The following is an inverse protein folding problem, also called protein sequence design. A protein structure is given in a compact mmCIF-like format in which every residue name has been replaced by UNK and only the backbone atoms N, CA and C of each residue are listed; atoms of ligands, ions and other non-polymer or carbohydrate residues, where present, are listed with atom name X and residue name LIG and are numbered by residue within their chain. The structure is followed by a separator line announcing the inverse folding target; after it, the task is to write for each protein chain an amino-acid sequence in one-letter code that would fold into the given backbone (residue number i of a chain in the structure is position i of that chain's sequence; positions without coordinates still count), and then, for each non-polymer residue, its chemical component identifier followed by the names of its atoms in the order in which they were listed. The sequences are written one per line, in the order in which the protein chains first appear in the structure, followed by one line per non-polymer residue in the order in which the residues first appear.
data_IF_052452642976
#
_entry.id   IF_052452642976
#
_cell.length_a   1.000
_cell.length_b   1.000
_cell.length_c   1.000
_cell.angle_alpha   90.00
_cell.angle_beta   90.00
_cell.angle_gamma   90.00
#
_symmetry.space_group_name_H-M   'P 1'
#
loop_
_entity.id
_entity.type
_entity.pdbx_description
1 polymer ?
#
# COMPACT_ATOMS: atom_id res chain seq x y z
N UNK A 1 40.61 40.56 17.40
CA UNK A 1 40.00 39.39 18.18
C UNK A 1 38.96 39.49 19.11
N UNK A 2 37.94 39.16 17.94
CA UNK A 2 36.67 38.69 19.12
C UNK A 2 36.44 37.52 18.67
N UNK A 3 36.24 36.83 20.22
CA UNK A 3 35.79 35.57 20.33
C UNK A 3 34.60 35.60 20.46
N UNK A 4 33.79 34.68 19.62
CA UNK A 4 32.40 34.60 19.88
C UNK A 4 32.08 33.23 20.79
N UNK A 5 31.37 33.88 22.00
CA UNK A 5 31.25 32.81 23.15
C UNK A 5 30.08 32.01 23.01
N UNK A 6 29.83 30.76 22.66
CA UNK A 6 29.24 30.17 22.18
C UNK A 6 27.71 29.88 23.17
N UNK A 7 28.50 30.29 24.43
CA UNK A 7 27.41 30.22 25.40
C UNK A 7 26.35 30.88 25.55
N UNK A 8 26.74 32.08 25.34
CA UNK A 8 25.79 33.63 25.14
C UNK A 8 24.73 33.41 24.29
N UNK A 9 24.84 32.39 22.95
CA UNK A 9 23.66 32.62 21.97
C UNK A 9 22.87 31.55 22.41
N UNK A 10 23.34 30.39 23.26
CA UNK A 10 21.83 29.56 23.35
C UNK A 10 21.51 29.95 24.69
N UNK A 11 21.94 30.85 25.90
CA UNK A 11 21.32 30.94 26.70
C UNK A 11 20.35 31.82 26.34
N UNK A 12 20.08 32.89 25.24
CA UNK A 12 19.20 34.11 24.76
C UNK A 12 18.05 33.05 24.24
N UNK A 13 18.22 32.28 23.42
CA UNK A 13 17.48 31.37 22.63
C UNK A 13 16.65 30.39 23.09
N UNK A 14 16.98 30.16 24.45
CA UNK A 14 16.11 29.33 25.57
C UNK A 14 15.64 30.11 25.99
N UNK A 15 15.38 31.20 26.95
CA UNK A 15 14.70 32.44 27.20
C UNK A 15 13.49 32.92 26.13
N UNK A 16 13.69 33.14 24.64
CA UNK A 16 12.60 33.44 24.26
C UNK A 16 11.87 32.07 23.27
N UNK A 17 12.43 30.86 23.53
CA UNK A 17 11.21 29.84 23.59
C UNK A 17 10.35 29.39 24.78
N UNK A 18 10.75 29.56 25.95
CA UNK A 18 10.20 29.59 26.93
C UNK A 18 8.81 30.86 26.71
N UNK A 19 9.48 31.86 26.61
CA UNK A 19 8.35 32.84 26.68
C UNK A 19 7.35 32.61 25.56
N UNK A 20 7.92 32.13 24.63
CA UNK A 20 6.68 32.10 23.47
C UNK A 20 5.50 30.74 23.69
N UNK A 21 6.67 29.32 24.39
CA UNK A 21 5.54 28.17 25.23
C UNK A 21 4.71 28.75 25.96
N UNK A 22 4.79 29.74 26.70
CA UNK A 22 3.87 30.47 27.68
C UNK A 22 2.45 30.80 27.05
N UNK A 23 2.73 31.29 26.16
CA UNK A 23 1.64 31.96 25.66
C UNK A 23 0.87 31.27 24.36
N UNK A 24 1.77 29.93 24.25
CA UNK A 24 1.00 29.11 22.99
C UNK A 24 0.03 27.75 24.00
N UNK A 25 0.33 27.71 25.13
CA UNK A 25 -0.66 26.91 26.74
C UNK A 25 -1.82 27.52 26.49
N UNK A 26 -2.23 28.76 26.26
CA UNK A 26 -3.52 29.57 26.36
C UNK A 26 -4.49 29.30 25.06
N UNK A 27 -3.94 29.18 24.19
CA UNK A 27 -4.29 29.19 22.82
C UNK A 27 -5.01 27.27 22.00
N UNK A 28 -4.13 26.46 22.77
CA UNK A 28 -3.96 24.88 22.41
C UNK A 28 -5.24 24.38 23.13
N UNK A 29 -6.53 24.74 23.82
CA UNK A 29 -7.32 24.29 24.62
C UNK A 29 -8.89 24.69 23.53
N UNK A 30 -8.66 25.25 22.34
CA UNK A 30 -10.12 25.65 21.46
C UNK A 30 -9.64 25.15 20.19
N UNK A 31 -8.64 24.04 19.76
CA UNK A 31 -8.65 23.64 18.22
C UNK A 31 -8.64 22.36 18.58
N UNK A 32 -9.68 21.67 18.57
CA UNK A 32 -9.62 19.88 18.56
C UNK A 32 -9.65 20.31 16.55
N UNK A 33 -7.79 19.55 16.55
CA UNK A 33 -7.53 19.15 15.82
C UNK A 33 -7.60 17.99 15.25
N UNK A 34 -9.33 17.78 14.84
CA UNK A 34 -9.12 16.52 14.52
C UNK A 34 -8.04 16.56 13.23
N UNK A 35 -7.65 15.30 13.42
CA UNK A 35 -6.62 14.87 12.14
C UNK A 35 -7.71 14.99 10.78
N UNK A 36 -7.52 15.68 10.39
CA UNK A 36 -7.95 15.52 8.54
C UNK A 36 -7.20 14.27 7.55
N UNK A 37 -8.21 13.17 8.41
CA UNK A 37 -7.14 12.05 7.28
C UNK A 37 -8.20 12.46 6.32
N UNK A 38 -7.54 13.14 5.30
CA UNK A 38 -7.88 12.86 4.10
C UNK A 38 -7.57 11.60 3.45
N UNK A 39 -8.50 10.84 3.66
CA UNK A 39 -8.53 9.60 3.04
C UNK A 39 -8.21 10.26 1.39
N UNK A 40 -7.03 10.48 1.02
CA UNK A 40 -6.90 10.32 -0.36
C UNK A 40 -7.06 9.08 -1.23
N UNK A 41 -8.40 8.73 -1.18
CA UNK A 41 -8.81 7.45 -1.80
C UNK A 41 -7.60 6.87 -2.81
N UNK A 42 -7.45 5.84 -2.23
CA UNK A 42 -6.73 3.57 -2.66
C UNK A 42 -5.06 4.01 -1.88
N UNK A 43 -5.78 4.01 -0.75
CA UNK A 43 -4.09 3.93 0.36
C UNK A 43 -4.95 2.12 0.75
N UNK A 44 -4.45 1.60 -0.50
CA UNK A 44 -4.32 0.16 -0.26
C UNK A 44 -3.36 -0.50 1.28
N UNK A 45 -4.22 -0.89 2.33
CA UNK A 45 -3.66 -1.00 3.38
C UNK A 45 -2.91 -2.21 3.55
N UNK A 46 -1.18 -1.83 4.14
CA UNK A 46 -0.26 -2.90 4.19
C UNK A 46 -0.12 -3.93 4.99
N UNK A 47 -0.77 -5.04 4.70
CA UNK A 47 -1.07 -6.25 5.75
C UNK A 47 0.58 -6.69 6.31
N UNK A 48 1.14 -6.65 7.20
CA UNK A 48 2.11 -7.52 7.26
C UNK A 48 1.97 -8.98 8.41
N UNK A 49 0.63 -8.99 8.43
CA UNK A 49 0.36 -10.90 8.75
C UNK A 49 0.98 -12.02 8.06
N UNK A 50 1.87 -12.53 8.70
CA UNK A 50 2.52 -13.84 8.58
C UNK A 50 1.26 -14.66 7.33
N UNK A 51 1.54 -14.44 6.11
CA UNK A 51 0.92 -15.02 5.13
C UNK A 51 1.16 -16.82 5.02
N UNK A 52 -0.15 -17.30 5.60
CA UNK A 52 -0.14 -19.02 5.46
C UNK A 52 -0.61 -19.87 4.46
N UNK A 53 -1.00 -18.89 3.33
CA UNK A 53 -1.77 -19.85 2.58
C UNK A 53 -0.85 -20.11 1.07
N UNK A 54 -1.60 -19.99 0.20
CA UNK A 54 -1.28 -20.26 -1.36
C UNK A 54 -1.32 -19.49 -1.86
N UNK A 55 -0.27 -19.01 -2.91
CA UNK A 55 -0.33 -18.09 -4.26
C UNK A 55 -0.98 -18.44 -5.10
N UNK A 56 -2.05 -17.64 -5.44
CA UNK A 56 -2.66 -18.04 -7.22
C UNK A 56 -1.46 -18.41 -8.21
N UNK A 57 -1.16 -18.82 -8.80
CA UNK A 57 -0.60 -18.88 -10.31
C UNK A 57 -1.18 -17.96 -11.02
N UNK A 58 -0.04 -17.26 -12.04
CA UNK A 58 -1.42 -15.97 -12.96
C UNK A 58 -1.62 -16.68 -13.78
N UNK A 59 -2.66 -16.79 -14.52
CA UNK A 59 -3.36 -18.13 -15.33
C UNK A 59 -2.76 -17.00 -16.92
N UNK A 60 -2.54 -17.87 -18.31
CA UNK A 60 -1.91 -17.78 -19.13
C UNK A 60 -2.82 -16.83 -20.32
N UNK A 61 -4.25 -17.57 -19.69
CA UNK A 61 -5.13 -16.58 -20.99
C UNK A 61 -6.43 -17.06 -20.34
N UNK A 62 -7.44 -15.70 -20.14
CA UNK A 62 -8.54 -15.43 -19.83
C UNK A 62 -9.43 -15.25 -20.95
N UNK A 63 -10.65 -15.65 -20.66
CA UNK A 63 -12.05 -15.52 -21.56
C UNK A 63 -12.58 -14.35 -20.12
N UNK A 64 -13.35 -13.40 -21.17
CA UNK A 64 -14.51 -12.72 -20.49
C UNK A 64 -13.51 -11.74 -19.19
N UNK A 65 -12.38 -11.34 -19.49
CA UNK A 65 -11.87 -10.62 -18.88
C UNK A 65 -12.32 -9.47 -18.41
N UNK A 66 -12.36 -9.66 -16.44
CA UNK A 66 -13.03 -8.42 -16.50
C UNK A 66 -12.12 -7.80 -15.08
N UNK A 67 -11.97 -6.28 -14.58
CA UNK A 67 -11.26 -6.11 -13.52
C UNK A 67 -11.76 -6.54 -12.37
N UNK A 68 -10.92 -7.03 -12.05
CA UNK A 68 -11.07 -7.12 -10.46
C UNK A 68 -10.16 -6.11 -9.26
N UNK A 69 -10.89 -6.06 -7.77
CA UNK A 69 -10.11 -5.07 -6.99
C UNK A 69 -9.66 -6.36 -5.99
N UNK A 70 -8.28 -5.35 -5.40
CA UNK A 70 -7.91 -6.05 -4.62
C UNK A 70 -7.48 -5.60 -3.18
N UNK A 71 -8.17 -5.71 -2.15
CA UNK A 71 -7.90 -4.70 -0.64
C UNK A 71 -6.76 -4.26 -0.15
N UNK A 72 -5.57 -5.36 -0.18
CA UNK A 72 -4.43 -5.69 1.02
C UNK A 72 -3.51 -5.87 -0.42
N UNK A 73 -2.17 -5.06 0.16
CA UNK A 73 -0.84 -5.69 -0.79
C UNK A 73 0.32 -6.56 0.76
N UNK A 74 1.25 -7.11 0.09
CA UNK A 74 2.52 -7.33 1.00
C UNK A 74 3.87 -6.69 0.27
N UNK A 75 4.52 -6.64 0.75
CA UNK A 75 6.14 -6.88 -0.23
C UNK A 75 6.50 -7.91 0.37
N UNK A 76 7.21 -8.83 -0.71
CA UNK A 76 7.75 -10.39 -1.20
C UNK A 76 9.02 -10.22 -1.13
N UNK A 77 9.82 -10.90 -0.05
CA UNK A 77 11.35 -11.40 -0.58
C UNK A 77 11.76 -10.18 0.08
N UNK A 78 13.20 -10.24 0.29
CA UNK A 78 13.92 -9.40 0.92
C UNK A 78 14.36 -8.40 0.49
N UNK A 79 14.61 -8.39 -0.86
CA UNK A 79 14.91 -7.20 -1.89
C UNK A 79 13.76 -6.46 -2.15
N UNK A 80 12.72 -6.95 -2.22
CA UNK A 80 11.66 -6.53 -2.30
C UNK A 80 10.86 -5.96 -3.72
N UNK A 81 11.19 -6.80 -4.37
CA UNK A 81 11.51 -7.20 -6.00
C UNK A 81 10.19 -7.91 -6.41
N UNK A 82 9.09 -8.03 -5.47
CA UNK A 82 7.94 -8.67 -5.47
C UNK A 82 6.57 -8.19 -4.58
N UNK A 83 5.49 -8.16 -4.96
CA UNK A 83 4.69 -7.68 -3.86
C UNK A 83 3.50 -8.46 -4.76
N UNK A 84 2.46 -9.27 -3.01
CA UNK A 84 1.67 -10.26 -3.19
C UNK A 84 0.59 -9.15 -3.34
N UNK A 85 -0.79 -9.27 -4.18
CA UNK A 85 -1.96 -8.40 -3.55
C UNK A 85 -3.01 -9.49 -3.04
N UNK A 86 -3.77 -8.95 -2.38
CA UNK A 86 -5.05 -9.90 -1.62
C UNK A 86 -6.30 -9.41 -2.13
N UNK A 87 -7.17 -10.76 -2.78
CA UNK A 87 -8.58 -10.25 -3.40
C UNK A 87 -9.32 -11.41 -3.05
N UNK A 88 -10.77 -10.90 -3.24
CA UNK A 88 -11.98 -12.20 -3.32
C UNK A 88 -12.31 -12.43 -4.49
N UNK A 89 -12.19 -13.61 -5.11
CA UNK A 89 -12.33 -13.97 -6.30
C UNK A 89 -13.11 -14.88 -6.40
N UNK A 90 -13.70 -15.59 -7.63
CA UNK A 90 -14.22 -16.58 -8.14
C UNK A 90 -13.41 -17.89 -7.56
N UNK A 91 -14.26 -19.09 -8.02
CA UNK A 91 -13.32 -20.61 -7.43
C UNK A 91 -12.69 -20.79 -8.69
N UNK A 92 -11.31 -21.23 -8.32
CA UNK A 92 -9.62 -21.16 -9.23
C UNK A 92 -10.28 -22.43 -10.33
N UNK A 93 -11.34 -23.33 -10.18
CA UNK A 93 -11.24 -24.50 -10.67
C UNK A 93 -11.46 -23.96 -12.36
N UNK A 94 -12.95 -22.91 -12.30
CA UNK A 94 -13.36 -22.33 -13.61
C UNK A 94 -13.01 -20.76 -13.72
N UNK A 95 -11.95 -20.32 -12.70
CA UNK A 95 -11.67 -18.92 -13.04
C UNK A 95 -10.06 -18.64 -12.64
N UNK A 96 -9.64 -17.58 -13.43
CA UNK A 96 -8.07 -17.26 -13.02
C UNK A 96 -8.11 -16.07 -12.80
N UNK A 97 -7.13 -15.58 -12.97
CA UNK A 97 -6.42 -13.90 -12.67
C UNK A 97 -5.32 -13.93 -13.35
N UNK A 98 -5.15 -12.62 -13.64
CA UNK A 98 -3.87 -11.89 -14.56
C UNK A 98 -3.36 -10.53 -13.61
N UNK A 99 -2.25 -10.32 -14.15
CA UNK A 99 -2.06 -9.22 -13.27
C UNK A 99 -1.55 -7.59 -14.52
N UNK A 100 -1.54 -6.74 -14.54
CA UNK A 100 -1.10 -5.73 -15.12
C UNK A 100 0.03 -4.67 -13.88
N UNK A 101 1.35 -5.19 -14.49
CA UNK A 101 2.36 -3.98 -13.24
C UNK A 101 2.66 -2.46 -14.44
N UNK A 102 2.88 -1.43 -13.56
CA UNK A 102 2.92 -0.45 -13.98
C UNK A 102 3.86 0.39 -13.50
N UNK A 103 5.41 0.44 -13.80
CA UNK A 103 6.36 1.19 -12.71
C UNK A 103 6.86 2.57 -13.31
N UNK A 104 6.53 3.55 -12.54
CA UNK A 104 7.31 4.78 -12.28
C UNK A 104 8.24 4.79 -11.17
N UNK A 105 8.55 6.10 -11.38
CA UNK A 105 9.35 6.76 -10.07
C UNK A 105 9.51 6.94 -8.62
N UNK A 106 7.63 7.03 -8.67
CA UNK A 106 6.57 7.41 -7.23
C UNK A 106 6.40 6.29 -7.09
N UNK A 107 5.76 5.04 -7.62
CA UNK A 107 4.29 4.24 -7.69
C UNK A 107 4.88 2.88 -8.36
N UNK A 108 4.13 1.82 -8.03
CA UNK A 108 3.60 0.59 -8.61
C UNK A 108 2.47 0.83 -8.56
N UNK A 109 1.55 0.48 -9.71
CA UNK A 109 0.46 0.27 -10.03
C UNK A 109 0.16 -1.18 -10.62
N UNK A 110 -0.29 -1.60 -10.13
CA UNK A 110 -1.01 -2.90 -9.99
C UNK A 110 -2.45 -3.65 -10.40
N UNK A 111 -3.14 -3.69 -11.75
CA UNK A 111 -4.45 -3.54 -12.03
C UNK A 111 -4.45 -5.45 -12.21
N UNK A 112 -5.19 -5.52 -11.50
CA UNK A 112 -5.77 -6.94 -11.40
C UNK A 112 -6.96 -7.38 -11.98
N UNK A 113 -6.59 -8.68 -12.73
CA UNK A 113 -7.98 -9.11 -14.27
C UNK A 113 -8.69 -10.57 -13.48
N UNK A 114 -9.65 -10.75 -13.61
CA UNK A 114 -10.35 -11.95 -13.23
C UNK A 114 -11.42 -12.57 -14.32
N UNK A 115 -11.11 -14.11 -14.93
CA UNK A 115 -11.97 -14.38 -16.24
C UNK A 115 -12.08 -15.68 -16.14
N UNK A 116 -12.65 -16.37 -16.87
CA UNK A 116 -12.94 -17.46 -16.72
C UNK A 116 -11.73 -18.35 -17.69
N UNK A 117 -11.13 -19.64 -17.38
CA UNK A 117 -10.52 -20.24 -18.25
C UNK A 117 -10.71 -21.16 -18.70
N UNK A 118 -9.98 -21.14 -20.20
CA UNK A 118 -10.57 -22.00 -21.37
C UNK A 118 -10.55 -23.91 -20.76
N UNK A 119 -11.91 -24.20 -21.49
CA UNK A 119 -12.16 -24.86 -21.03
C UNK A 119 -12.31 -25.61 -19.46
N UNK A 120 -12.69 -24.75 -19.04
CA UNK A 120 -13.46 -24.58 -17.43
C UNK A 120 -14.69 -25.96 -17.38
N UNK A 121 -15.21 -26.33 -16.34
CA UNK A 121 -16.48 -27.04 -16.34
C UNK A 121 -17.55 -26.25 -15.92
N UNK A 122 -18.61 -26.30 -17.17
CA UNK A 122 -19.82 -25.35 -17.35
C UNK A 122 -20.48 -25.19 -16.16
N UNK A 123 -20.69 -26.34 -14.65
CA UNK A 123 -21.19 -26.39 -13.83
C UNK A 123 -20.25 -25.54 -12.57
N UNK A 124 -19.83 -24.24 -12.79
CA UNK A 124 -18.62 -23.86 -11.66
C UNK A 124 -19.27 -23.16 -10.62
N UNK A 125 -19.13 -23.64 -9.32
CA UNK A 125 -19.59 -23.17 -7.84
C UNK A 125 -19.42 -21.77 -8.07
N UNK A 126 -20.56 -20.90 -7.45
CA UNK A 126 -20.85 -19.42 -7.43
C UNK A 126 -20.01 -18.96 -6.13
N UNK A 127 -19.30 -19.75 -5.50
CA UNK A 127 -18.35 -19.56 -4.10
C UNK A 127 -17.25 -18.48 -4.87
N UNK A 128 -17.43 -17.63 -3.76
CA UNK A 128 -16.45 -16.49 -3.49
C UNK A 128 -15.07 -17.33 -2.73
N UNK A 129 -13.46 -17.07 -3.17
CA UNK A 129 -12.48 -17.30 -2.52
C UNK A 129 -11.62 -16.12 -2.39
N UNK A 130 -10.84 -16.27 -1.00
CA UNK A 130 -9.76 -15.50 -0.55
C UNK A 130 -8.38 -15.94 -1.76
N UNK A 131 -7.49 -15.39 -2.56
CA UNK A 131 -6.93 -15.59 -3.06
C UNK A 131 -5.54 -14.44 -3.05
N UNK A 132 -4.45 -14.53 -3.57
CA UNK A 132 -3.56 -14.05 -3.59
C UNK A 132 -2.52 -14.25 -4.66
N UNK A 133 -2.19 -13.17 -5.30
CA UNK A 133 -1.25 -13.40 -6.21
C UNK A 133 0.13 -12.22 -6.19
N UNK A 134 0.91 -13.08 -6.55
CA UNK A 134 2.45 -11.98 -6.80
C UNK A 134 3.04 -11.78 -7.85
N UNK A 135 3.11 -10.43 -7.88
CA UNK A 135 3.58 -9.81 -8.96
C UNK A 135 5.02 -9.97 -9.09
N UNK A 136 5.61 -9.88 -9.87
CA UNK A 136 7.30 -9.03 -10.22
C UNK A 136 7.30 -7.71 -10.51
N UNK A 137 8.38 -7.30 -9.84
CA UNK A 137 8.48 -6.09 -10.15
C UNK A 137 10.33 -5.51 -10.61
N UNK A 138 10.03 -4.67 -12.06
CA UNK A 138 11.42 -4.46 -12.54
C UNK A 138 12.43 -3.98 -11.73
N UNK A 139 11.91 -3.12 -10.73
CA UNK A 139 12.88 -2.50 -9.36
C UNK A 139 12.57 -2.66 -8.02
N UNK A 140 13.69 -3.00 -7.26
CA UNK A 140 13.10 -3.10 -5.47
C UNK A 140 11.96 -1.78 -5.58
N UNK A 141 10.76 -2.27 -4.96
CA UNK A 141 9.73 -0.93 -4.37
C UNK A 141 10.05 -0.12 -3.70
N UNK A 142 10.81 -0.56 -3.05
CA UNK A 142 11.83 0.95 -1.81
C UNK A 142 10.68 1.41 -0.92
N UNK A 143 10.58 2.99 -1.58
CA UNK A 143 9.58 4.13 -1.22
C UNK A 143 8.12 4.10 -1.75
N UNK A 144 8.47 3.61 -3.01
CA UNK A 144 7.07 3.29 -3.68
C UNK A 144 5.71 3.18 -3.54
N UNK A 145 4.80 4.28 -3.80
CA UNK A 145 3.23 3.88 -3.85
C UNK A 145 2.91 2.81 -4.61
N UNK A 146 1.73 1.60 -3.66
CA UNK A 146 1.32 0.35 -4.38
C UNK A 146 -0.12 1.35 -4.80
N UNK A 147 -0.60 1.07 -5.76
CA UNK A 147 -1.92 1.80 -6.50
C UNK A 147 -2.34 0.70 -7.46
N UNK A 148 -3.79 0.77 -7.48
CA UNK A 148 -4.84 -0.01 -8.40
C UNK A 148 -5.36 0.54 -9.75
#
# INVERSE_FOLDING_TARGET
MFVFNKDTIISTIGTVVAVLGALAGIIAGIISATPLNQELGTSSSVREEEFTGTDEKPAPELTEKTPLRWGAWQKVGEEGTKVRVFFNGATPTCHGWQAEVSENAVAVTIKLYEGGLPGAPTDCSAEGVRGSLVVDLEKPLGNRLVLQ
#
